data_IF_704468561719
#
_entry.id   IF_704468561719
#
_cell.length_a   1.000
_cell.length_b   1.000
_cell.length_c   1.000
_cell.angle_alpha   90.00
_cell.angle_beta   90.00
_cell.angle_gamma   90.00
#
_symmetry.space_group_name_H-M   'P 1'
#
loop_
_entity.id
_entity.type
_entity.pdbx_description
1 polymer ?
#
# COMPACT_ATOMS: atom_id res chain seq x y z
N UNK A 1 20.31 33.85 1.90
CA UNK A 1 19.25 33.23 2.42
C UNK A 1 19.23 31.68 2.12
N UNK A 2 20.13 30.43 2.43
CA UNK A 2 19.73 28.73 2.34
C UNK A 2 18.76 28.36 1.81
N UNK A 3 18.46 28.02 0.56
CA UNK A 3 17.27 27.10 0.17
C UNK A 3 16.97 26.08 1.13
N UNK A 4 15.75 25.90 1.10
CA UNK A 4 15.46 24.47 1.78
C UNK A 4 16.05 23.34 1.53
N UNK A 5 17.15 22.56 1.90
CA UNK A 5 17.64 21.22 1.53
C UNK A 5 16.64 20.91 1.41
N UNK A 6 16.24 19.94 0.57
CA UNK A 6 15.59 18.83 -0.16
C UNK A 6 16.11 17.95 0.71
N UNK A 7 16.31 17.68 1.76
CA UNK A 7 16.69 16.89 3.06
C UNK A 7 16.01 15.35 2.32
N UNK A 8 17.39 14.29 2.15
CA UNK A 8 17.22 13.58 1.50
C UNK A 8 16.14 12.57 1.77
N UNK A 9 15.06 12.56 0.39
CA UNK A 9 14.12 11.90 1.06
C UNK A 9 14.81 10.11 0.94
N UNK A 10 14.50 9.75 2.05
CA UNK A 10 14.96 8.46 2.22
C UNK A 10 14.27 7.11 1.63
N UNK A 11 14.95 6.37 0.99
CA UNK A 11 13.63 5.27 0.05
C UNK A 11 12.46 5.09 1.15
N UNK A 12 11.66 5.16 0.84
CA UNK A 12 10.29 5.47 1.69
C UNK A 12 10.31 3.76 1.30
N UNK A 13 10.64 3.13 2.22
CA UNK A 13 10.48 1.84 2.21
C UNK A 13 8.80 1.48 1.90
N UNK A 14 8.45 1.32 0.57
CA UNK A 14 7.25 1.18 0.50
C UNK A 14 6.77 0.53 1.10
N UNK A 15 5.61 0.84 2.23
CA UNK A 15 5.13 -0.34 3.37
C UNK A 15 3.61 -0.89 2.68
N UNK A 16 3.19 -1.64 2.80
CA UNK A 16 2.44 -2.26 2.05
C UNK A 16 0.83 -1.18 2.80
N UNK A 17 -0.19 -1.45 1.41
CA UNK A 17 -1.15 -0.75 1.82
C UNK A 17 -2.01 -1.55 2.81
N UNK A 18 -2.10 -1.27 4.32
CA UNK A 18 -2.54 -1.43 5.25
C UNK A 18 -4.55 -1.19 5.16
N UNK A 19 -5.63 -1.84 5.38
CA UNK A 19 -6.91 -1.69 5.70
C UNK A 19 -7.28 -0.44 6.06
N UNK A 20 -6.52 0.19 7.00
CA UNK A 20 -6.63 1.26 7.73
C UNK A 20 -6.09 2.61 7.09
N UNK A 21 -5.34 2.00 5.96
CA UNK A 21 -5.20 3.69 5.01
C UNK A 21 -6.49 3.75 4.19
N UNK A 22 -7.54 3.19 4.15
CA UNK A 22 -8.83 3.52 3.41
C UNK A 22 -9.91 4.30 4.29
N UNK A 23 -9.36 5.59 3.98
CA UNK A 23 -10.39 6.49 4.57
C UNK A 23 -12.13 6.67 4.39
N UNK A 24 -11.73 5.99 3.10
CA UNK A 24 -13.64 6.19 2.32
C UNK A 24 -13.42 4.96 1.50
N UNK A 25 -14.84 4.44 1.86
CA UNK A 25 -15.07 3.27 0.91
C UNK A 25 -14.95 2.88 -0.41
N UNK A 26 -14.68 1.74 -0.56
CA UNK A 26 -15.02 1.53 -2.03
C UNK A 26 -16.56 1.85 -2.95
N UNK A 27 -16.62 2.68 -3.58
CA UNK A 27 -17.91 3.02 -4.55
C UNK A 27 -17.92 2.09 -5.37
N UNK A 28 -17.77 1.44 -5.89
CA UNK A 28 -17.93 0.01 -6.78
C UNK A 28 -19.02 -1.12 -6.08
N UNK A 29 -17.63 -1.47 -4.96
CA UNK A 29 -17.97 -3.21 -4.44
C UNK A 29 -18.63 -2.26 -2.75
N UNK A 30 -18.73 -1.65 -2.35
CA UNK A 30 -19.08 -1.06 -1.35
C UNK A 30 -18.37 -1.27 -0.15
N UNK A 31 -17.02 -1.89 -0.23
CA UNK A 31 -16.76 -2.01 1.00
C UNK A 31 -16.43 -0.96 1.45
N UNK A 32 -16.34 -1.10 3.27
CA UNK A 32 -16.72 -0.06 4.20
C UNK A 32 -15.09 0.84 4.29
N UNK A 33 -14.93 1.99 4.38
CA UNK A 33 -13.84 2.70 5.00
C UNK A 33 -12.74 2.12 6.29
N UNK A 34 -11.74 1.47 5.58
CA UNK A 34 -10.94 0.85 6.75
C UNK A 34 -11.03 -0.80 6.48
N UNK A 35 -11.31 -1.42 5.19
CA UNK A 35 -11.20 -2.49 4.67
C UNK A 35 -10.75 -2.53 2.86
N UNK A 36 -10.16 -3.64 2.72
CA UNK A 36 -10.13 -4.38 1.32
C UNK A 36 -11.31 -4.12 0.52
N UNK A 37 -11.11 -4.14 -0.66
CA UNK A 37 -11.98 -4.40 -1.54
C UNK A 37 -12.57 -5.75 -2.13
N UNK A 38 -13.86 -6.20 -2.52
CA UNK A 38 -14.42 -7.52 -2.61
C UNK A 38 -13.37 -8.34 -3.59
N UNK A 39 -13.10 -9.29 -4.08
CA UNK A 39 -12.33 -10.12 -4.93
C UNK A 39 -13.10 -10.10 -6.27
N UNK A 40 -14.13 -9.83 -6.87
CA UNK A 40 -14.88 -9.16 -7.28
C UNK A 40 -15.02 -7.44 -8.18
N UNK A 41 -14.02 -6.89 -6.87
CA UNK A 41 -14.02 -5.67 -7.53
C UNK A 41 -13.47 -5.13 -8.68
N UNK A 42 -13.46 -4.59 -9.58
CA UNK A 42 -12.56 -4.27 -11.32
C UNK A 42 -11.58 -3.50 -10.80
N UNK A 43 -11.81 -2.40 -9.90
CA UNK A 43 -11.00 -1.00 -9.65
C UNK A 43 -9.99 -1.22 -8.69
N UNK A 44 -10.93 -2.42 -7.07
CA UNK A 44 -10.38 -2.20 -5.67
C UNK A 44 -9.34 -2.54 -5.42
N UNK A 45 -8.53 -2.48 -4.76
CA UNK A 45 -7.23 -3.10 -3.72
C UNK A 45 -7.71 -4.05 -2.82
N UNK A 46 -7.26 -5.49 -3.45
CA UNK A 46 -8.16 -6.63 -2.22
C UNK A 46 -6.83 -6.96 -1.25
N UNK A 47 -7.56 -7.76 -0.37
CA UNK A 47 -6.54 -8.28 0.66
C UNK A 47 -5.50 -9.33 -0.14
N UNK A 48 -5.84 -9.93 -0.89
CA UNK A 48 -4.87 -10.87 -1.96
C UNK A 48 -3.72 -9.78 -2.88
N UNK A 49 -4.01 -8.28 -2.76
CA UNK A 49 -3.05 -8.17 -3.40
C UNK A 49 -2.35 -7.40 -2.59
N UNK A 50 -2.78 -6.57 -1.08
CA UNK A 50 -2.05 -6.49 0.20
C UNK A 50 -1.17 -7.60 0.17
N UNK A 51 -1.57 -8.21 0.46
CA UNK A 51 -0.51 -9.83 0.88
C UNK A 51 0.34 -10.33 -0.44
N UNK A 52 0.07 -9.80 -1.58
CA UNK A 52 1.29 -10.49 -2.52
C UNK A 52 2.44 -9.08 -2.69
N UNK A 53 1.64 -8.03 -2.03
CA UNK A 53 2.59 -6.69 -2.26
C UNK A 53 3.14 -6.69 -0.95
N UNK A 54 2.95 -7.41 0.28
CA UNK A 54 3.70 -7.26 1.60
C UNK A 54 4.59 -8.87 1.51
N UNK A 55 4.32 -9.42 0.61
CA UNK A 55 5.14 -10.70 0.35
C UNK A 55 6.00 -10.12 -0.77
N UNK A 56 5.92 -9.46 -1.26
CA UNK A 56 7.25 -9.10 -2.34
C UNK A 56 7.90 -8.06 -1.53
N UNK A 57 7.08 -7.00 -0.73
CA UNK A 57 8.28 -6.20 0.18
C UNK A 57 9.12 -7.04 0.95
N UNK A 58 8.60 -8.09 2.01
CA UNK A 58 9.15 -8.83 3.05
C UNK A 58 10.39 -9.76 2.10
N UNK A 59 9.87 -10.08 0.77
CA UNK A 59 11.06 -10.84 0.03
C UNK A 59 11.75 -9.72 -0.99
N UNK A 60 12.31 -8.06 -0.33
CA UNK A 60 12.85 -7.11 -1.20
C UNK A 60 14.53 -7.96 -1.27
N UNK A 61 14.82 -6.86 -2.42
CA UNK A 61 16.25 -7.16 -3.21
C UNK A 61 17.86 -7.73 -2.22
N UNK A 62 17.34 -8.22 -1.11
CA UNK A 62 18.56 -8.80 -0.01
C UNK A 62 18.34 -9.52 0.32
N UNK A 63 17.60 -10.82 0.26
CA UNK A 63 17.79 -12.22 1.19
C UNK A 63 18.03 -13.73 0.02
N UNK A 64 18.90 -13.08 -0.52
CA UNK A 64 19.94 -14.56 -1.06
C UNK A 64 20.50 -14.52 0.14
N UNK A 65 20.29 -15.83 0.92
CA UNK A 65 21.37 -16.67 2.06
C UNK A 65 21.75 -18.17 1.38
#
# INVERSE_FOLDING_TARGET
MPAPDHEASAPLVRRPFLPGDFEEGCEECQAPAGAYCRPWCGSGYTAEDAQAEAARLAAGPGRTA
#
